data_IF_663037932302
#
_entry.id   IF_663037932302
#
_cell.length_a   1.000
_cell.length_b   1.000
_cell.length_c   1.000
_cell.angle_alpha   90.00
_cell.angle_beta   90.00
_cell.angle_gamma   90.00
#
_symmetry.space_group_name_H-M   'P 1'
#
loop_
_entity.id
_entity.type
_entity.pdbx_description
1 polymer ?
#
# COMPACT_ATOMS: atom_id res chain seq x y z
N UNK A 1 -31.70 1.57 18.18
CA UNK A 1 -31.03 2.76 18.30
C UNK A 1 -31.82 3.80 17.29
N UNK A 2 -32.71 4.49 17.73
CA UNK A 2 -33.54 5.60 17.29
C UNK A 2 -32.09 6.46 17.03
N UNK A 3 -31.33 6.70 15.15
CA UNK A 3 -30.60 7.06 14.75
C UNK A 3 -30.91 8.48 14.95
N UNK A 4 -30.22 9.93 15.49
CA UNK A 4 -30.04 11.16 15.36
C UNK A 4 -30.03 12.01 14.27
N UNK A 5 -31.11 12.01 13.44
CA UNK A 5 -30.86 12.80 12.12
C UNK A 5 -30.63 14.25 12.09
N UNK A 6 -30.01 14.76 12.79
CA UNK A 6 -29.30 16.21 13.40
C UNK A 6 -27.92 15.87 13.01
N UNK A 7 -27.15 14.71 13.27
CA UNK A 7 -25.75 15.10 12.81
C UNK A 7 -25.51 13.73 11.56
N UNK A 8 -24.11 13.94 11.38
CA UNK A 8 -23.78 12.75 10.35
C UNK A 8 -23.20 11.42 11.23
N UNK A 9 -23.19 10.35 10.50
CA UNK A 9 -23.41 8.65 10.94
C UNK A 9 -22.41 8.43 9.60
N UNK A 10 -21.25 7.58 10.70
CA UNK A 10 -20.32 7.24 9.50
C UNK A 10 -19.90 5.43 10.23
N UNK A 11 -19.81 4.64 9.45
CA UNK A 11 -19.71 3.01 9.53
C UNK A 11 -17.67 3.50 9.86
N UNK A 12 -17.33 3.38 10.74
CA UNK A 12 -15.88 3.31 10.86
C UNK A 12 -15.28 2.01 11.86
N UNK A 13 -14.08 1.72 11.96
CA UNK A 13 -13.10 1.31 12.72
C UNK A 13 -13.31 2.33 14.12
N UNK A 14 -14.19 2.61 15.08
CA UNK A 14 -13.81 3.52 16.32
C UNK A 14 -14.44 2.64 17.28
N UNK A 15 -13.92 3.18 18.66
CA UNK A 15 -14.49 2.58 19.89
C UNK A 15 -16.27 3.30 20.27
N UNK A 16 -16.69 2.93 21.63
CA UNK A 16 -17.88 3.95 21.60
C UNK A 16 -18.11 5.44 22.16
N UNK A 17 -16.70 5.63 22.12
CA UNK A 17 -15.96 7.35 22.62
C UNK A 17 -15.71 7.79 21.37
N UNK A 18 -15.44 7.51 20.26
CA UNK A 18 -15.47 7.96 19.13
C UNK A 18 -14.35 7.90 18.96
N UNK A 19 -13.20 6.94 19.80
CA UNK A 19 -11.87 6.82 18.93
C UNK A 19 -11.73 6.14 18.08
N UNK A 20 -10.58 6.14 17.14
CA UNK A 20 -10.52 5.36 15.94
C UNK A 20 -9.68 3.96 16.35
N UNK A 21 -9.85 2.81 16.28
CA UNK A 21 -9.00 1.93 16.63
C UNK A 21 -7.65 1.94 15.59
N UNK A 22 -6.68 0.85 16.66
CA UNK A 22 -5.60 0.99 15.07
C UNK A 22 -5.97 0.10 13.68
N UNK A 23 -6.89 -0.76 13.41
CA UNK A 23 -7.57 -0.42 11.97
C UNK A 23 -9.21 -1.99 12.10
N UNK A 24 -8.93 -2.95 11.24
CA UNK A 24 -10.34 -3.89 11.17
C UNK A 24 -9.53 -5.12 12.45
N UNK A 25 -8.62 -5.41 12.98
CA UNK A 25 -8.17 -6.00 14.00
C UNK A 25 -8.67 -5.76 15.32
N UNK A 26 -8.94 -4.36 15.99
CA UNK A 26 -9.05 -3.37 16.67
C UNK A 26 -7.46 -3.05 17.31
N UNK A 27 -7.71 -2.87 18.70
CA UNK A 27 -6.43 -2.53 19.37
C UNK A 27 -5.41 -3.49 19.78
N UNK A 28 -4.37 -3.79 18.57
CA UNK A 28 -3.57 -5.17 18.66
C UNK A 28 -2.23 -5.02 18.56
N UNK A 29 -1.59 -3.79 19.26
CA UNK A 29 -0.37 -3.15 19.68
C UNK A 29 -0.60 -2.62 21.11
N UNK A 30 0.33 -3.29 22.03
CA UNK A 30 1.85 -4.13 21.28
C UNK A 30 1.18 -5.08 21.15
N UNK A 31 1.98 -6.16 20.28
CA UNK A 31 2.26 -7.34 20.33
C UNK A 31 2.89 -8.24 21.34
N UNK A 32 1.84 -9.15 21.88
CA UNK A 32 2.36 -9.98 23.14
C UNK A 32 2.68 -11.23 22.83
N UNK A 33 2.79 -11.55 21.54
CA UNK A 33 3.66 -12.93 21.06
C UNK A 33 3.57 -12.63 19.66
N UNK A 34 4.30 -13.54 18.95
CA UNK A 34 4.05 -13.92 17.39
C UNK A 34 3.26 -14.09 17.10
N UNK A 35 2.80 -13.76 16.00
CA UNK A 35 1.82 -13.93 15.02
C UNK A 35 0.66 -13.26 14.76
N UNK A 36 -0.66 -12.81 13.78
CA UNK A 36 -1.42 -11.70 13.39
C UNK A 36 -2.39 -12.35 14.10
N UNK A 37 -3.61 -11.68 14.01
CA UNK A 37 -4.94 -11.43 14.70
C UNK A 37 -5.62 -11.32 13.15
N UNK A 38 -6.14 -12.15 13.00
CA UNK A 38 -6.63 -12.88 11.79
C UNK A 38 -8.29 -12.28 11.58
N UNK A 39 -8.98 -12.05 12.45
CA UNK A 39 -10.33 -11.61 12.87
C UNK A 39 -10.76 -10.15 12.36
N UNK A 40 -11.38 -10.07 11.48
CA UNK A 40 -11.98 -8.73 11.10
C UNK A 40 -13.13 -8.44 11.82
N UNK A 41 -13.53 -7.09 12.64
CA UNK A 41 -14.27 -6.66 13.60
C UNK A 41 -15.52 -6.34 12.49
N UNK A 42 -16.78 -6.23 13.38
CA UNK A 42 -17.41 -5.50 12.64
C UNK A 42 -17.17 -3.88 13.13
N UNK A 43 -17.02 -2.89 12.01
CA UNK A 43 -17.19 -1.30 11.84
C UNK A 43 -18.26 -0.76 12.61
N UNK A 44 -18.01 -0.15 14.00
CA UNK A 44 -19.04 0.74 14.29
C UNK A 44 -19.71 1.53 13.33
N UNK A 45 -20.98 2.09 14.19
CA UNK A 45 -21.87 3.55 13.35
C UNK A 45 -21.38 4.91 14.53
N UNK A 46 -20.75 5.19 14.53
CA UNK A 46 -20.25 6.74 14.53
C UNK A 46 -21.16 8.03 14.66
N UNK A 47 -21.36 8.66 15.22
CA UNK A 47 -22.58 10.00 15.55
C UNK A 47 -22.13 10.81 15.53
N UNK A 48 -21.78 11.54 15.12
CA UNK A 48 -21.04 13.13 15.17
C UNK A 48 -21.24 14.34 13.79
N UNK A 49 -20.99 15.25 14.15
CA UNK A 49 -20.79 16.17 13.19
C UNK A 49 -18.88 17.25 13.41
N UNK A 50 -18.85 16.63 14.88
CA UNK A 50 -17.52 16.93 15.40
C UNK A 50 -17.27 16.74 16.63
N UNK A 51 -15.61 16.45 16.51
CA UNK A 51 -15.01 15.47 17.93
C UNK A 51 -15.70 16.45 19.02
N UNK A 52 -16.17 15.83 20.25
CA UNK A 52 -16.81 16.30 21.35
C UNK A 52 -15.83 17.26 22.32
N UNK A 53 -14.14 16.75 21.68
CA UNK A 53 -13.03 17.53 22.66
C UNK A 53 -12.72 18.95 22.40
N UNK A 54 -13.15 18.78 20.38
CA UNK A 54 -12.62 19.95 19.67
C UNK A 54 -13.05 21.48 20.48
N UNK A 55 -11.99 22.37 20.81
CA UNK A 55 -12.66 23.52 21.50
C UNK A 55 -13.44 24.67 20.51
N UNK A 56 -13.50 24.17 19.53
CA UNK A 56 -14.09 25.42 17.89
C UNK A 56 -15.75 24.29 18.11
N UNK A 57 -15.46 23.15 17.96
CA UNK A 57 -16.74 22.49 17.36
C UNK A 57 -17.57 22.90 16.24
N UNK A 58 -16.19 23.04 15.23
CA UNK A 58 -16.65 23.57 13.54
C UNK A 58 -16.92 21.88 13.15
N UNK A 59 -18.10 22.04 12.16
CA UNK A 59 -18.49 21.20 12.10
C UNK A 59 -17.73 20.15 10.41
N UNK A 60 -17.36 18.79 10.64
CA UNK A 60 -16.87 18.58 9.41
C UNK A 60 -17.28 18.30 8.32
N UNK A 61 -18.42 18.34 7.87
CA UNK A 61 -19.14 18.30 6.80
C UNK A 61 -20.57 19.52 7.16
N UNK A 62 -21.04 20.35 5.47
CA UNK A 62 -21.67 20.84 5.59
C UNK A 62 -23.24 20.01 5.89
N UNK A 63 -24.44 21.08 6.11
CA UNK A 63 -25.49 19.99 6.70
C UNK A 63 -26.33 19.23 5.84
N UNK A 64 -26.20 20.01 4.13
CA UNK A 64 -26.68 19.23 2.75
C UNK A 64 -25.61 18.43 2.34
N UNK A 65 -24.23 18.16 2.80
CA UNK A 65 -23.17 17.30 2.32
C UNK A 65 -23.80 15.73 1.64
N UNK A 66 -23.68 15.65 0.82
CA UNK A 66 -24.06 13.85 0.33
C UNK A 66 -22.83 13.15 -0.10
N UNK A 67 -21.71 13.69 0.28
CA UNK A 67 -20.60 12.99 -0.18
C UNK A 67 -19.44 13.45 0.67
N UNK A 68 -18.06 12.72 1.00
CA UNK A 68 -16.81 12.73 1.62
C UNK A 68 -16.36 13.79 1.64
N UNK A 69 -17.04 14.74 1.34
CA UNK A 69 -16.02 16.33 0.93
C UNK A 69 -16.83 17.47 1.93
N UNK A 70 -15.60 17.84 3.07
CA UNK A 70 -15.55 18.58 4.06
C UNK A 70 -14.70 19.58 4.43
N UNK A 71 -14.73 20.45 5.35
CA UNK A 71 -14.10 21.16 5.39
C UNK A 71 -12.44 21.12 5.79
N UNK A 72 -12.50 20.08 6.30
CA UNK A 72 -11.24 19.75 6.77
C UNK A 72 -10.73 18.89 6.13
N UNK A 73 -11.16 17.74 4.88
CA UNK A 73 -11.25 17.07 3.91
C UNK A 73 -11.80 16.46 2.96
N UNK A 74 -11.52 15.99 1.98
CA UNK A 74 -11.70 15.46 0.72
C UNK A 74 -11.02 14.23 0.43
N UNK A 75 -12.04 13.11 0.37
CA UNK A 75 -11.90 11.75 0.41
C UNK A 75 -12.35 11.00 -0.72
N UNK A 76 -11.77 10.42 -1.04
CA UNK A 76 -11.96 9.76 -2.88
C UNK A 76 -11.32 8.36 -3.09
N UNK A 77 -11.95 7.68 -3.93
CA UNK A 77 -10.75 6.63 -4.64
C UNK A 77 -10.24 6.94 -5.66
N UNK A 78 -9.05 7.19 -5.77
CA UNK A 78 -7.57 7.57 -6.97
C UNK A 78 -7.39 5.95 -8.18
N UNK A 79 -8.73 5.42 -8.55
CA UNK A 79 -8.50 4.58 -8.86
C UNK A 79 -7.59 4.27 -10.63
N UNK A 80 -7.82 4.88 -11.29
CA UNK A 80 -7.54 5.50 -12.77
C UNK A 80 -6.43 6.69 -13.01
N UNK A 81 -5.63 6.64 -13.63
CA UNK A 81 -4.64 7.99 -13.98
C UNK A 81 -5.34 8.76 -14.51
N UNK A 82 -5.08 10.39 -15.05
CA UNK A 82 -4.08 10.42 -13.91
C UNK A 82 -4.24 10.86 -12.44
N UNK A 83 -3.30 10.99 -11.34
CA UNK A 83 -3.16 11.56 -10.06
C UNK A 83 -3.89 12.41 -9.69
N UNK A 84 -4.90 12.47 -8.81
CA UNK A 84 -6.11 13.12 -8.13
C UNK A 84 -7.63 13.37 -8.29
N UNK A 85 -8.61 13.57 -7.85
CA UNK A 85 -9.73 13.20 -8.25
C UNK A 85 -10.14 13.59 -9.79
N UNK A 86 -9.82 12.55 -10.55
CA UNK A 86 -10.05 12.71 -11.94
C UNK A 86 -11.29 11.75 -12.21
N UNK A 87 -12.16 11.45 -14.43
CA UNK A 87 -12.78 10.94 -14.32
C UNK A 87 -12.74 9.53 -14.50
N UNK A 88 -13.25 8.65 -13.92
CA UNK A 88 -13.46 7.28 -13.13
C UNK A 88 -12.85 6.99 -12.00
N UNK A 89 -12.50 7.80 -11.35
CA UNK A 89 -12.82 8.25 -9.32
C UNK A 89 -13.72 8.52 -8.72
N UNK A 90 -14.04 8.24 -7.15
CA UNK A 90 -15.14 8.42 -7.15
C UNK A 90 -15.06 8.94 -5.33
N UNK A 91 -16.07 9.52 -4.81
CA UNK A 91 -16.55 9.32 -3.24
C UNK A 91 -17.20 7.95 -2.45
N UNK A 92 -17.04 8.32 -1.02
CA UNK A 92 -18.24 7.87 -0.77
C UNK A 92 -19.25 8.72 -0.67
N UNK A 93 -20.91 8.12 -1.23
CA UNK A 93 -22.22 9.05 -1.42
C UNK A 93 -22.97 8.52 0.09
N UNK A 94 -23.78 8.98 0.56
CA UNK A 94 -25.04 9.08 1.66
C UNK A 94 -25.62 7.53 1.21
N UNK A 95 -25.73 7.09 1.92
CA UNK A 95 -26.55 5.80 1.72
C UNK A 95 -27.75 5.94 2.33
N UNK A 96 -28.08 6.82 3.42
CA UNK A 96 -29.38 7.28 3.62
C UNK A 96 -29.24 8.73 4.49
N UNK A 97 -30.18 9.53 5.07
CA UNK A 97 -30.31 10.66 5.51
C UNK A 97 -29.41 10.99 6.41
N UNK A 98 -27.74 12.01 5.89
CA UNK A 98 -26.93 12.32 6.57
C UNK A 98 -25.74 10.78 7.24
N UNK A 99 -26.09 9.53 6.46
CA UNK A 99 -25.58 7.90 7.03
C UNK A 99 -24.60 7.46 5.77
N UNK A 100 -23.54 7.42 6.20
CA UNK A 100 -22.57 6.98 5.39
C UNK A 100 -22.23 5.53 5.76
N UNK A 101 -23.31 4.37 5.58
CA UNK A 101 -23.01 3.24 6.22
C UNK A 101 -22.50 2.34 5.05
N UNK A 102 -21.07 2.36 5.11
CA UNK A 102 -20.76 0.94 4.00
C UNK A 102 -19.55 0.07 5.25
N UNK A 103 -19.96 -1.13 4.75
CA UNK A 103 -19.65 -2.07 5.64
C UNK A 103 -18.61 -2.93 4.67
N UNK A 104 -17.38 -3.28 5.70
CA UNK A 104 -16.30 -4.45 4.61
C UNK A 104 -17.20 -5.46 4.45
N UNK A 105 -16.53 -6.21 3.14
CA UNK A 105 -17.36 -7.26 2.59
C UNK A 105 -15.99 -8.30 2.67
N UNK A 106 -15.46 -8.86 3.52
CA UNK A 106 -14.83 -10.06 3.29
C UNK A 106 -14.44 -10.89 2.56
N UNK A 107 -15.50 -10.96 1.90
CA UNK A 107 -15.47 -12.65 0.68
C UNK A 107 -15.32 -11.94 -0.73
N UNK A 108 -15.29 -10.33 -0.48
CA UNK A 108 -15.01 -9.31 -1.70
C UNK A 108 -13.79 -8.94 -1.70
N UNK A 109 -13.14 -9.24 -2.79
CA UNK A 109 -11.92 -8.35 -2.93
C UNK A 109 -11.87 -7.05 -2.76
N UNK A 110 -10.13 -6.86 -1.92
CA UNK A 110 -10.19 -5.43 -1.20
C UNK A 110 -10.25 -4.21 -2.39
N UNK A 111 -10.75 -4.78 -3.25
CA UNK A 111 -11.07 -3.38 -4.72
C UNK A 111 -11.65 -3.31 -5.18
N UNK A 112 -12.82 -4.44 -4.59
CA UNK A 112 -14.57 -4.17 -5.22
C UNK A 112 -14.85 -2.59 -4.55
N UNK A 113 -15.63 -2.51 -5.64
CA UNK A 113 -16.38 -1.19 -5.17
C UNK A 113 -17.21 -0.71 -3.97
N UNK A 114 -17.69 -1.96 -3.15
CA UNK A 114 -18.17 -2.00 -1.78
C UNK A 114 -17.31 -1.71 -0.63
N UNK A 115 -15.72 -2.23 -0.87
CA UNK A 115 -14.86 -1.68 0.11
C UNK A 115 -14.02 -0.95 -0.37
N UNK A 116 -13.82 -0.16 -1.25
CA UNK A 116 -13.49 0.98 -2.07
C UNK A 116 -14.23 2.24 -1.05
N UNK A 117 -15.90 1.91 -1.00
CA UNK A 117 -16.83 3.16 0.00
C UNK A 117 -16.38 3.06 0.81
N UNK A 118 -16.45 1.64 2.03
CA UNK A 118 -16.24 1.66 3.47
C UNK A 118 -14.51 2.06 3.68
N UNK A 119 -13.47 1.70 2.83
CA UNK A 119 -12.49 3.02 2.76
C UNK A 119 -11.99 3.98 2.93
N UNK A 120 -13.00 4.95 1.65
CA UNK A 120 -13.21 5.94 1.68
C UNK A 120 -13.59 6.60 2.98
N UNK A 121 -15.09 5.80 3.74
CA UNK A 121 -15.18 6.51 4.97
C UNK A 121 -14.47 6.77 5.87
N UNK A 122 -14.07 5.18 6.28
CA UNK A 122 -12.55 5.04 7.32
C UNK A 122 -11.80 6.49 7.56
N UNK A 123 -10.83 6.27 6.29
CA UNK A 123 -10.06 7.63 5.75
C UNK A 123 -10.69 9.02 6.15
N UNK A 124 -11.66 9.26 5.76
CA UNK A 124 -12.50 10.63 6.21
C UNK A 124 -12.06 10.44 7.78
N UNK A 125 -13.12 9.42 8.20
CA UNK A 125 -13.28 9.42 10.04
C UNK A 125 -11.96 9.61 10.59
N UNK A 126 -10.83 8.73 10.01
CA UNK A 126 -9.65 8.73 10.74
C UNK A 126 -9.01 10.57 10.35
N UNK A 127 -9.11 10.55 9.33
CA UNK A 127 -8.15 12.16 9.17
C UNK A 127 -8.80 13.35 10.08
N UNK A 128 -10.42 13.04 10.16
CA UNK A 128 -10.86 14.26 10.43
C UNK A 128 -10.84 14.15 12.21
N UNK A 129 -10.52 12.96 12.45
CA UNK A 129 -10.09 12.62 14.11
C UNK A 129 -8.90 13.43 14.23
N UNK A 130 -7.85 12.86 13.41
CA UNK A 130 -6.77 13.69 13.56
C UNK A 130 -5.99 15.17 13.45
N UNK A 131 -7.33 15.64 12.70
CA UNK A 131 -7.07 17.08 12.35
C UNK A 131 -7.98 17.90 13.42
N UNK A 132 -8.99 17.07 14.03
CA UNK A 132 -9.64 17.65 15.19
C UNK A 132 -8.51 17.48 16.58
N UNK A 133 -8.23 16.40 16.83
CA UNK A 133 -7.08 16.05 17.61
C UNK A 133 -5.65 16.96 18.15
N UNK A 134 -5.30 17.43 16.99
CA UNK A 134 -3.87 18.05 16.69
C UNK A 134 -4.40 19.62 16.76
N UNK A 135 -5.64 19.76 16.44
CA UNK A 135 -6.05 21.63 16.69
C UNK A 135 -5.92 22.33 17.84
N UNK A 136 -6.48 21.37 18.96
CA UNK A 136 -6.27 21.85 20.46
C UNK A 136 -4.70 21.96 21.35
N UNK A 137 -3.45 21.01 20.08
CA UNK A 137 -2.30 21.15 20.84
C UNK A 137 -1.62 21.85 19.69
N UNK A 138 -2.02 22.94 18.91
CA UNK A 138 -1.64 24.19 18.12
C UNK A 138 -1.31 24.15 16.75
N UNK A 139 -2.00 22.72 16.31
CA UNK A 139 -1.87 23.07 14.53
C UNK A 139 -3.04 23.54 14.50
N UNK A 140 -3.39 24.83 14.40
CA UNK A 140 -4.53 25.59 14.05
C UNK A 140 -3.88 26.51 12.76
N UNK A 141 -5.04 26.95 12.50
CA UNK A 141 -4.94 27.46 11.31
C UNK A 141 -4.00 28.60 10.82
N UNK A 142 -3.68 29.08 11.94
CA UNK A 142 -2.02 30.25 12.17
C UNK A 142 -0.93 29.43 11.98
N UNK A 143 -0.98 27.83 12.30
CA UNK A 143 0.21 26.95 12.01
C UNK A 143 0.10 26.18 10.88
N UNK A 144 -0.62 26.74 9.96
CA UNK A 144 -1.11 26.03 8.84
C UNK A 144 -1.88 24.76 8.37
N UNK A 145 -2.64 24.91 9.52
CA UNK A 145 -3.48 23.35 9.31
C UNK A 145 -4.37 23.40 7.47
N UNK A 146 -5.11 22.30 7.53
CA UNK A 146 -5.79 22.23 6.10
C UNK A 146 -7.37 22.50 6.14
N UNK A 147 -7.42 23.37 5.50
CA UNK A 147 -9.59 23.58 5.64
C UNK A 147 -9.31 24.15 4.61
N UNK A 148 -10.75 24.52 3.63
CA UNK A 148 -11.17 24.99 2.55
C UNK A 148 -11.54 26.44 3.66
N UNK A 149 -12.23 27.04 4.44
CA UNK A 149 -12.67 28.31 5.64
C UNK A 149 -11.77 28.17 6.96
N UNK A 150 -10.82 28.85 7.25
CA UNK A 150 -10.34 29.00 8.38
C UNK A 150 -11.22 29.85 9.47
N UNK A 151 -12.44 30.15 9.00
CA UNK A 151 -13.38 31.40 9.61
C UNK A 151 -12.56 32.44 9.84
N UNK A 152 -11.57 32.85 9.26
CA UNK A 152 -10.95 34.24 9.72
C UNK A 152 -9.84 34.19 10.54
N UNK A 153 -9.59 32.99 11.01
CA UNK A 153 -8.64 32.39 12.42
C UNK A 153 -7.25 32.74 12.10
N UNK A 154 -6.52 32.68 11.12
CA UNK A 154 -5.37 32.99 10.67
C UNK A 154 -4.85 31.82 9.24
N UNK A 155 -3.82 31.69 8.84
CA UNK A 155 -3.04 30.92 7.84
C UNK A 155 -3.77 31.05 6.41
N UNK A 156 -3.57 30.20 5.03
CA UNK A 156 -4.07 30.35 4.09
C UNK A 156 -4.88 29.64 3.86
N UNK A 157 -6.45 29.70 3.54
CA UNK A 157 -7.45 28.80 3.35
C UNK A 157 -7.32 28.52 2.46
N UNK A 158 -8.81 27.11 1.74
CA UNK A 158 -8.46 26.54 0.58
C UNK A 158 -7.83 25.16 0.45
N UNK A 159 -7.56 24.77 1.69
CA UNK A 159 -6.48 23.70 1.30
C UNK A 159 -6.73 22.46 2.04
N UNK A 160 -7.94 21.84 2.01
CA UNK A 160 -8.21 20.64 2.78
C UNK A 160 -7.37 19.98 2.27
N UNK A 161 -7.22 18.63 3.42
CA UNK A 161 -6.60 17.23 2.96
C UNK A 161 -7.36 16.63 1.93
N UNK A 162 -6.15 16.31 0.66
CA UNK A 162 -6.67 15.36 -0.11
C UNK A 162 -6.48 14.19 -0.28
N UNK A 163 -7.97 13.04 0.39
CA UNK A 163 -7.54 11.72 0.60
C UNK A 163 -7.61 10.53 -0.35
N UNK A 164 -7.03 9.81 -0.94
CA UNK A 164 -6.51 9.01 -1.91
C UNK A 164 -7.04 7.82 -1.18
N UNK A 165 -7.75 7.07 -1.15
CA UNK A 165 -8.20 5.63 -1.16
C UNK A 165 -7.78 4.88 -2.16
N UNK A 166 -6.68 3.44 -1.84
CA UNK A 166 -6.68 2.27 -2.82
C UNK A 166 -5.56 3.41 -4.24
N UNK A 167 -4.97 4.24 -3.75
CA UNK A 167 -4.61 5.14 -5.39
C UNK A 167 -3.87 4.25 -6.19
N UNK A 168 -3.92 4.63 -7.53
CA UNK A 168 -3.87 3.13 -8.25
C UNK A 168 -1.70 3.65 -8.91
N UNK A 169 -1.63 4.64 -8.42
CA UNK A 169 0.15 4.57 -8.72
C UNK A 169 0.89 3.76 -8.03
N UNK A 170 0.60 2.97 -7.19
CA UNK A 170 1.37 2.32 -6.52
C UNK A 170 0.63 0.89 -5.79
N UNK A 171 1.83 0.15 -5.08
CA UNK A 171 1.45 -0.94 -3.80
C UNK A 171 2.29 -1.31 -2.75
N UNK A 172 2.14 -1.67 -1.74
CA UNK A 172 3.05 -1.78 -0.82
C UNK A 172 3.74 -0.52 -0.39
N UNK A 173 2.76 0.86 -0.45
CA UNK A 173 2.85 1.86 0.18
C UNK A 173 1.96 2.90 0.60
N UNK A 174 2.39 3.91 1.63
CA UNK A 174 1.32 5.14 1.27
C UNK A 174 2.30 6.12 1.52
N UNK A 175 1.72 7.28 0.90
CA UNK A 175 2.81 8.94 0.84
C UNK A 175 1.76 10.13 1.33
N UNK A 176 2.57 11.26 1.77
CA UNK A 176 2.16 12.53 1.70
C UNK A 176 3.04 13.20 1.40
N UNK A 177 2.36 13.86 -0.20
CA UNK A 177 2.38 15.56 -0.42
C UNK A 177 1.90 16.40 0.29
N UNK A 178 2.83 17.50 0.90
CA UNK A 178 2.76 18.88 1.85
C UNK A 178 3.47 19.66 1.16
N UNK A 179 2.28 20.28 0.28
CA UNK A 179 2.80 21.64 0.03
C UNK A 179 3.10 22.37 0.79
N UNK A 180 3.35 24.03 0.40
CA UNK A 180 2.92 25.15 1.62
C UNK A 180 1.44 25.58 2.15
N UNK A 181 1.04 26.07 3.13
CA UNK A 181 0.08 26.70 3.14
C UNK A 181 -0.91 27.42 1.98
N UNK A 182 -2.13 27.01 2.19
CA UNK A 182 -3.11 27.35 0.98
C UNK A 182 -3.23 26.56 -0.32
N UNK A 183 -1.90 25.51 0.25
CA UNK A 183 -2.05 24.67 -1.22
C UNK A 183 -2.54 23.18 -0.37
N UNK A 184 -3.28 22.65 -0.50
CA UNK A 184 -3.80 21.47 -0.68
C UNK A 184 -2.61 20.06 -0.09
N UNK A 185 -2.76 19.54 1.00
CA UNK A 185 -1.69 17.94 1.12
C UNK A 185 -2.74 17.15 0.52
N UNK A 186 -1.62 16.12 0.22
CA UNK A 186 -2.37 14.64 -0.59
C UNK A 186 -2.12 13.56 0.30
N UNK A 187 -2.79 13.30 0.42
CA UNK A 187 -2.85 11.02 0.98
C UNK A 187 -2.69 10.19 0.29
N UNK A 188 -1.71 9.37 0.02
CA UNK A 188 -2.04 8.81 -0.72
C UNK A 188 -1.53 6.86 0.14
N UNK A 189 -2.98 6.72 0.03
CA UNK A 189 -2.94 4.92 0.34
C UNK A 189 -2.93 4.05 -0.73
N UNK A 190 -2.20 3.04 -0.14
CA UNK A 190 -1.94 2.05 -1.55
C UNK A 190 -2.66 0.51 -1.29
N UNK A 191 -3.01 -0.26 -1.42
CA UNK A 191 -3.20 -1.52 -1.80
C UNK A 191 -1.96 -2.38 -1.07
N UNK A 192 -1.84 -3.23 -0.60
CA UNK A 192 -0.51 -4.08 0.10
C UNK A 192 -0.66 -5.58 -0.50
N UNK A 193 0.13 -6.14 -0.89
CA UNK A 193 0.15 -7.74 -1.26
C UNK A 193 0.25 -8.52 0.18
N UNK A 194 -0.77 -9.02 0.29
CA UNK A 194 -0.85 -9.73 1.81
C UNK A 194 0.52 -10.28 1.78
N UNK A 195 1.00 -10.14 3.25
CA UNK A 195 1.70 -10.79 3.40
C UNK A 195 1.93 -12.32 3.84
N UNK A 196 0.46 -12.94 4.31
CA UNK A 196 0.23 -14.17 4.63
C UNK A 196 0.37 -15.18 3.01
N UNK A 197 0.13 -14.22 1.60
CA UNK A 197 0.32 -15.01 0.82
C UNK A 197 1.26 -15.46 0.18
N UNK A 198 1.35 -16.84 -0.46
CA UNK A 198 2.29 -17.95 -0.66
C UNK A 198 2.46 -18.46 -2.14
N UNK A 199 4.15 -18.83 -2.44
CA UNK A 199 3.64 -18.90 -3.92
C UNK A 199 3.47 -20.33 -3.76
N UNK A 200 2.81 -20.59 -5.45
CA UNK A 200 2.28 -21.50 -5.66
C UNK A 200 0.40 -21.76 -5.07
N UNK A 201 0.19 -20.97 -3.85
CA UNK A 201 -0.75 -20.90 -3.58
C UNK A 201 -2.03 -19.85 -4.32
N UNK A 202 -1.02 -18.55 -4.06
CA UNK A 202 -1.94 -17.15 -4.23
C UNK A 202 -0.78 -16.69 -5.54
N UNK A 203 0.43 -16.89 -5.51
CA UNK A 203 0.39 -16.15 -7.20
C UNK A 203 1.75 -17.70 -7.66
N UNK A 204 1.87 -18.40 -8.61
CA UNK A 204 3.29 -18.73 -9.01
C UNK A 204 3.18 -19.25 -10.73
N UNK A 205 4.05 -20.22 -11.16
CA UNK A 205 4.17 -20.77 -12.28
C UNK A 205 3.85 -22.20 -11.79
N UNK A 206 2.76 -22.98 -12.74
CA UNK A 206 2.79 -24.23 -12.40
C UNK A 206 2.68 -25.08 -14.12
N UNK A 207 3.53 -25.58 -14.01
CA UNK A 207 4.42 -26.60 -15.24
C UNK A 207 2.98 -27.63 -15.50
N UNK A 208 2.39 -26.96 -16.77
CA UNK A 208 1.02 -27.96 -17.39
C UNK A 208 1.70 -29.20 -17.94
N UNK A 209 2.70 -29.21 -18.52
CA UNK A 209 3.46 -30.21 -19.48
C UNK A 209 5.11 -30.09 -19.45
N UNK A 210 5.37 -31.05 -19.02
CA UNK A 210 5.03 -32.39 -18.47
C UNK A 210 4.63 -32.30 -17.06
N UNK A 211 3.23 -32.42 -16.81
CA UNK A 211 2.85 -32.54 -15.79
C UNK A 211 3.61 -32.90 -14.45
N UNK A 212 4.47 -33.80 -14.63
CA UNK A 212 5.30 -34.33 -13.31
C UNK A 212 5.96 -33.43 -12.85
N UNK A 213 5.79 -32.35 -13.60
CA UNK A 213 6.95 -31.12 -12.60
C UNK A 213 5.98 -30.32 -11.60
N UNK A 214 4.73 -29.86 -12.06
CA UNK A 214 3.73 -29.24 -11.70
C UNK A 214 3.87 -27.84 -11.23
N UNK A 215 3.42 -27.35 -9.77
CA UNK A 215 4.13 -25.87 -9.36
C UNK A 215 5.49 -25.65 -8.89
N UNK A 216 5.74 -24.84 -9.36
CA UNK A 216 7.53 -24.48 -8.76
C UNK A 216 7.51 -23.27 -7.74
N UNK A 217 8.81 -23.85 -7.03
CA UNK A 217 8.83 -23.43 -5.74
C UNK A 217 9.29 -22.11 -5.49
N UNK A 218 9.75 -21.42 -6.29
CA UNK A 218 10.35 -20.14 -6.30
C UNK A 218 10.47 -18.99 -7.28
N UNK A 219 9.03 -18.63 -7.18
CA UNK A 219 8.53 -17.54 -8.12
C UNK A 219 8.35 -16.61 -7.27
N UNK A 220 8.33 -15.33 -8.52
CA UNK A 220 7.93 -13.77 -7.66
C UNK A 220 7.42 -13.13 -8.53
N UNK A 221 6.45 -12.35 -8.14
CA UNK A 221 5.36 -11.43 -9.45
C UNK A 221 6.28 -9.97 -9.68
N UNK A 222 6.64 -9.60 -10.65
CA UNK A 222 7.20 -8.69 -10.78
C UNK A 222 6.64 -7.33 -10.66
N UNK A 223 7.59 -6.19 -9.85
CA UNK A 223 6.85 -4.83 -9.16
C UNK A 223 6.18 -3.95 -10.42
N UNK A 224 5.75 -4.47 -10.98
CA UNK A 224 5.65 -4.15 -12.57
C UNK A 224 4.62 -4.13 -13.73
N UNK A 225 3.69 -3.80 -14.41
CA UNK A 225 2.56 -4.37 -15.21
C UNK A 225 1.58 -4.83 -14.21
N UNK A 226 1.05 -5.82 -15.02
CA UNK A 226 -0.09 -6.44 -14.31
C UNK A 226 0.23 -7.30 -13.06
N UNK A 227 -0.33 -7.13 -11.64
CA UNK A 227 -0.03 -7.41 -10.58
C UNK A 227 -0.75 -8.75 -10.22
N UNK A 228 -2.66 -8.73 -10.41
CA UNK A 228 -3.33 -9.46 -10.21
C UNK A 228 -3.78 -10.09 -11.86
N UNK A 229 -3.91 -11.25 -12.12
CA UNK A 229 -4.14 -11.95 -13.17
C UNK A 229 -4.24 -13.50 -12.82
N UNK A 230 -5.86 -14.04 -13.22
CA UNK A 230 -5.89 -15.40 -13.77
C UNK A 230 -5.69 -16.40 -14.93
N UNK A 231 -5.46 -17.29 -15.18
CA UNK A 231 -6.09 -17.87 -16.29
C UNK A 231 -4.61 -18.00 -17.81
N UNK A 232 -3.85 -17.35 -17.06
CA UNK A 232 -2.56 -17.22 -18.20
C UNK A 232 -1.79 -18.89 -18.86
N UNK A 233 -2.59 -19.24 -18.99
CA UNK A 233 -1.85 -20.60 -19.51
C UNK A 233 -1.60 -20.22 -21.40
N UNK A 234 -0.01 -21.05 -21.83
CA UNK A 234 0.46 -21.33 -22.51
C UNK A 234 1.97 -21.80 -23.27
N UNK A 235 2.11 -22.43 -24.06
CA UNK A 235 3.43 -22.79 -24.33
C UNK A 235 4.87 -22.26 -24.11
N UNK A 236 5.61 -22.37 -23.24
CA UNK A 236 7.09 -21.41 -22.93
C UNK A 236 8.10 -21.38 -24.29
N UNK A 237 8.51 -20.16 -24.54
CA UNK A 237 9.42 -20.13 -25.71
C UNK A 237 10.51 -19.20 -25.11
N UNK A 238 11.92 -19.68 -25.53
CA UNK A 238 12.29 -18.95 -24.95
C UNK A 238 13.12 -17.94 -26.17
N UNK A 239 13.37 -16.64 -25.86
CA UNK A 239 13.29 -15.77 -26.52
C UNK A 239 14.54 -15.74 -27.40
N UNK A 240 15.00 -15.30 -28.34
CA UNK A 240 16.75 -15.59 -28.91
C UNK A 240 16.21 -13.91 -29.89
N UNK A 241 17.49 -13.26 -29.34
CA UNK A 241 17.28 -11.69 -30.12
C UNK A 241 18.56 -11.73 -30.40
N UNK A 242 19.55 -12.75 -30.63
CA UNK A 242 20.41 -12.60 -31.77
C UNK A 242 22.22 -11.70 -31.83
N UNK A 243 21.88 -11.25 -30.17
CA UNK A 243 23.20 -10.73 -29.97
C UNK A 243 24.04 -11.55 -28.91
N UNK A 244 25.19 -12.03 -29.94
CA UNK A 244 26.44 -12.75 -29.98
C UNK A 244 27.58 -12.21 -29.42
N UNK A 245 27.44 -10.60 -29.53
CA UNK A 245 28.86 -9.93 -29.11
C UNK A 245 29.48 -9.95 -28.14
N UNK A 246 30.92 -10.36 -27.91
CA UNK A 246 31.52 -10.19 -26.62
C UNK A 246 31.06 -9.14 -26.01
N UNK A 247 30.52 -9.43 -24.58
CA UNK A 247 30.39 -8.38 -23.39
C UNK A 247 28.96 -7.65 -23.84
N UNK A 248 28.10 -8.37 -24.78
CA UNK A 248 26.71 -7.89 -24.86
C UNK A 248 25.53 -8.28 -24.18
N UNK A 249 25.88 -9.73 -23.32
CA UNK A 249 25.08 -10.17 -22.79
C UNK A 249 24.67 -11.75 -23.03
N UNK A 250 24.10 -12.45 -23.27
CA UNK A 250 23.69 -13.47 -23.82
C UNK A 250 22.58 -13.50 -24.90
N UNK A 251 22.44 -14.06 -26.09
CA UNK A 251 21.17 -14.15 -27.26
C UNK A 251 19.94 -14.50 -26.52
N UNK A 252 19.82 -15.00 -25.28
CA UNK A 252 18.72 -15.22 -24.68
C UNK A 252 17.74 -14.09 -23.12
N UNK A 253 18.70 -12.89 -23.59
CA UNK A 253 18.72 -12.01 -22.33
C UNK A 253 17.32 -11.10 -23.04
N UNK A 254 17.08 -10.84 -23.82
CA UNK A 254 16.06 -9.87 -24.62
C UNK A 254 16.49 -8.65 -24.32
N UNK A 255 17.34 -8.02 -24.50
CA UNK A 255 17.73 -7.08 -24.51
C UNK A 255 17.67 -6.11 -25.83
N UNK A 256 17.56 -6.63 -26.92
CA UNK A 256 17.39 -6.86 -28.11
C UNK A 256 16.18 -7.13 -28.88
N UNK A 257 15.55 -6.50 -29.50
CA UNK A 257 14.21 -7.07 -30.55
C UNK A 257 14.39 -8.19 -31.01
N UNK A 258 13.53 -9.42 -30.46
CA UNK A 258 13.45 -10.49 -30.84
C UNK A 258 14.00 -10.66 -31.83
N UNK A 259 14.81 -11.69 -32.49
CA UNK A 259 14.53 -12.30 -33.76
C UNK A 259 13.80 -13.78 -34.37
N UNK A 260 13.41 -14.30 -33.14
CA UNK A 260 12.47 -15.39 -33.24
C UNK A 260 10.95 -14.89 -33.00
N UNK A 261 10.51 -13.59 -33.43
CA UNK A 261 9.17 -13.03 -32.50
C UNK A 261 7.82 -14.18 -33.56
N UNK A 262 8.46 -14.69 -34.30
CA UNK A 262 6.21 -15.77 -35.17
C UNK A 262 6.62 -16.70 -34.25
N UNK A 263 7.71 -17.44 -33.74
CA UNK A 263 7.68 -18.04 -32.57
C UNK A 263 6.87 -17.85 -31.02
N UNK A 264 7.21 -16.44 -30.83
CA UNK A 264 7.04 -15.81 -29.30
C UNK A 264 5.62 -15.55 -29.46
N UNK A 265 4.97 -15.30 -31.07
CA UNK A 265 3.37 -15.12 -30.32
C UNK A 265 2.63 -15.39 -29.66
N UNK A 266 1.92 -14.77 -28.87
CA UNK A 266 0.72 -15.43 -28.16
C UNK A 266 1.04 -16.86 -26.89
N UNK A 267 2.71 -16.99 -26.70
CA UNK A 267 3.11 -17.39 -26.01
C UNK A 267 3.78 -17.19 -24.59
N UNK A 268 3.94 -18.07 -23.80
CA UNK A 268 5.13 -16.75 -22.17
C UNK A 268 5.99 -17.26 -22.90
N UNK A 269 7.00 -16.16 -22.71
CA UNK A 269 8.19 -16.43 -23.09
C UNK A 269 9.30 -15.96 -21.93
N UNK A 270 10.32 -17.20 -21.74
CA UNK A 270 10.90 -17.24 -21.08
C UNK A 270 12.97 -16.48 -21.52
N UNK A 271 13.21 -15.73 -20.40
CA UNK A 271 14.20 -14.83 -20.61
C UNK A 271 15.44 -14.93 -19.44
N UNK A 272 16.30 -14.47 -20.02
CA UNK A 272 17.89 -14.97 -18.83
C UNK A 272 18.14 -13.21 -18.46
N UNK A 273 17.88 -13.42 -16.81
CA UNK A 273 18.26 -11.86 -16.26
C UNK A 273 19.65 -11.62 -16.53
N UNK A 274 19.79 -10.35 -16.98
CA UNK A 274 21.46 -9.98 -17.20
C UNK A 274 21.53 -9.08 -17.91
N UNK A 275 22.22 -8.01 -18.69
CA UNK A 275 22.38 -6.75 -19.53
C UNK A 275 21.54 -5.20 -19.67
N UNK A 276 20.62 -6.05 -19.24
CA UNK A 276 19.30 -4.77 -19.12
C UNK A 276 18.57 -4.94 -18.17
N UNK A 277 17.64 -3.73 -18.02
CA UNK A 277 16.52 -3.65 -16.67
C UNK A 277 15.64 -4.44 -17.35
N UNK A 278 14.79 -5.13 -16.28
CA UNK A 278 13.92 -6.10 -15.93
C UNK A 278 12.66 -5.78 -17.32
N UNK A 279 12.01 -4.22 -17.05
CA UNK A 279 10.93 -3.71 -18.12
C UNK A 279 11.34 -3.66 -19.17
N UNK A 280 12.52 -3.48 -19.85
CA UNK A 280 13.32 -3.88 -21.22
C UNK A 280 12.87 -5.22 -21.63
N UNK A 281 13.44 -5.97 -20.63
CA UNK A 281 13.13 -7.40 -21.42
C UNK A 281 11.93 -8.06 -21.62
N UNK A 282 10.73 -7.66 -20.75
CA UNK A 282 9.41 -7.61 -20.86
C UNK A 282 9.20 -7.18 -22.42
N UNK A 283 9.33 -5.74 -22.52
CA UNK A 283 8.60 -5.25 -22.97
C UNK A 283 9.49 -5.81 -24.46
N UNK A 284 10.45 -6.87 -25.06
CA UNK A 284 10.93 -6.82 -26.01
C UNK A 284 10.46 -8.22 -25.89
N UNK A 285 9.79 -9.10 -25.29
CA UNK A 285 8.62 -9.92 -25.19
C UNK A 285 7.54 -9.88 -25.68
N UNK A 286 6.86 -8.35 -25.18
CA UNK A 286 5.61 -7.95 -25.82
C UNK A 286 5.62 -7.32 -26.92
N UNK A 287 6.73 -6.82 -27.55
CA UNK A 287 6.67 -6.19 -28.69
C UNK A 287 7.10 -7.78 -29.63
N UNK A 288 7.07 -8.56 -29.37
CA UNK A 288 7.48 -9.79 -30.32
C UNK A 288 5.65 -10.42 -30.28
N UNK A 289 4.36 -10.47 -29.40
CA UNK A 289 3.42 -10.74 -29.37
C UNK A 289 3.23 -11.70 -28.31
N UNK A 290 4.19 -12.09 -27.25
CA UNK A 290 4.28 -12.35 -25.82
C UNK A 290 2.82 -12.03 -25.18
N UNK A 291 2.50 -13.41 -24.67
CA UNK A 291 1.34 -13.00 -23.56
C UNK A 291 1.72 -13.32 -21.92
N UNK A 292 2.81 -13.49 -21.87
CA UNK A 292 3.15 -13.19 -20.43
C UNK A 292 4.98 -13.37 -20.51
N UNK A 293 5.75 -13.03 -19.55
CA UNK A 293 7.17 -13.40 -19.40
C UNK A 293 7.56 -13.81 -18.21
N UNK A 294 8.89 -15.02 -18.52
CA UNK A 294 9.22 -15.81 -17.41
C UNK A 294 10.65 -14.84 -17.23
N UNK A 295 11.25 -14.71 -15.99
CA UNK A 295 12.58 -14.44 -16.00
C UNK A 295 13.39 -14.97 -15.25
N UNK A 296 14.38 -15.64 -15.88
CA UNK A 296 15.39 -16.81 -14.88
C UNK A 296 16.43 -16.12 -14.29
N UNK A 297 16.80 -15.83 -12.87
CA UNK A 297 18.06 -15.80 -12.08
C UNK A 297 19.37 -15.90 -12.60
N UNK A 298 20.20 -15.31 -12.66
CA UNK A 298 21.21 -15.39 -13.19
C UNK A 298 22.62 -15.74 -11.72
N UNK A 299 21.73 -15.90 -11.29
CA UNK A 299 22.77 -16.51 -9.41
C UNK A 299 22.07 -17.60 -9.17
N UNK A 300 22.55 -18.37 -8.43
CA UNK A 300 22.15 -19.75 -7.96
C UNK A 300 22.86 -19.70 -6.54
N UNK A 301 21.59 -19.12 -5.92
CA UNK A 301 21.05 -18.15 -4.73
C UNK A 301 19.79 -19.18 -4.10
N UNK A 302 18.77 -19.45 -4.58
CA UNK A 302 17.72 -19.87 -3.91
C UNK A 302 16.55 -19.04 -4.15
N UNK A 303 17.02 -17.66 -4.92
CA UNK A 303 16.32 -16.75 -5.13
C UNK A 303 15.52 -16.49 -6.44
N UNK A 304 14.42 -15.74 -6.38
CA UNK A 304 13.73 -15.62 -7.85
C UNK A 304 14.41 -14.53 -8.13
N UNK A 305 14.28 -14.14 -9.80
CA UNK A 305 14.68 -13.18 -9.99
C UNK A 305 14.00 -11.88 -9.61
N UNK A 306 14.78 -10.91 -9.03
CA UNK A 306 13.79 -9.58 -7.77
C UNK A 306 13.53 -8.59 -8.99
N UNK A 307 12.23 -9.37 -10.22
CA UNK A 307 12.18 -8.14 -11.13
C UNK A 307 11.02 -6.69 -10.34
N UNK A 308 12.59 -5.95 -10.15
CA UNK A 308 12.14 -4.47 -9.82
C UNK A 308 11.96 -3.85 -11.03
N UNK A 309 11.08 -2.24 -11.13
CA UNK A 309 11.58 -1.67 -12.31
C UNK A 309 9.93 -0.67 -12.10
N UNK A 310 10.10 0.51 -12.97
CA UNK A 310 8.77 1.19 -13.36
C UNK A 310 8.91 1.01 -14.86
N UNK A 311 7.74 0.81 -15.40
CA UNK A 311 7.33 1.69 -16.92
C UNK A 311 6.05 0.98 -17.08
N UNK A 312 5.29 2.00 -17.54
CA UNK A 312 3.55 1.48 -18.11
C UNK A 312 3.42 1.50 -18.92
N UNK A 313 4.16 0.96 -19.86
CA UNK A 313 4.25 0.22 -21.49
C UNK A 313 4.42 -0.93 -21.04
N UNK A 314 4.56 -1.83 -19.84
CA UNK A 314 4.22 -3.34 -19.41
C UNK A 314 2.79 -3.21 -19.63
N UNK A 315 2.48 -4.21 -19.92
CA UNK A 315 0.95 -4.57 -20.03
C UNK A 315 0.67 -6.15 -19.82
N UNK A 316 1.62 -6.92 -20.18
CA UNK A 316 1.55 -8.33 -20.18
C UNK A 316 2.56 -9.04 -18.47
N UNK A 317 1.60 -9.98 -18.09
CA UNK A 317 2.21 -10.44 -16.96
C UNK A 317 3.42 -10.74 -16.72
N UNK A 318 3.65 -10.92 -15.70
CA UNK A 318 5.24 -11.25 -15.80
C UNK A 318 6.17 -11.84 -14.66
N UNK A 319 6.38 -12.96 -14.07
CA UNK A 319 7.33 -13.42 -12.89
C UNK A 319 8.85 -13.37 -13.07
N UNK A 320 9.63 -13.69 -11.85
CA UNK A 320 10.83 -13.86 -11.95
C UNK A 320 10.42 -15.39 -11.05
N UNK A 321 11.97 -16.33 -11.82
CA UNK A 321 12.15 -17.44 -11.03
C UNK A 321 13.69 -17.45 -10.67
N UNK A 322 13.93 -18.35 -9.93
CA UNK A 322 15.19 -19.14 -9.20
C UNK A 322 15.91 -19.57 -11.16
N UNK A 323 16.95 -19.30 -10.56
CA UNK A 323 18.19 -19.98 -11.49
C UNK A 323 17.76 -21.58 -11.42
N UNK A 324 17.46 -22.34 -10.33
CA UNK A 324 17.52 -23.69 -10.48
C UNK A 324 16.17 -24.13 -11.10
N UNK A 325 14.92 -24.08 -10.91
CA UNK A 325 13.77 -23.94 -11.53
C UNK A 325 13.87 -23.86 -12.79
N UNK A 326 14.28 -22.27 -13.17
CA UNK A 326 14.34 -21.94 -14.73
C UNK A 326 15.62 -22.83 -15.56
N UNK A 327 16.73 -23.56 -14.94
CA UNK A 327 17.24 -24.33 -15.23
C UNK A 327 16.08 -26.08 -15.38
N UNK A 328 15.40 -26.09 -14.97
CA UNK A 328 14.75 -27.38 -15.64
C UNK A 328 14.08 -27.00 -16.38
N UNK A 329 13.34 -25.65 -16.70
CA UNK A 329 12.67 -25.43 -17.84
C UNK A 329 13.09 -25.33 -19.31
N UNK A 330 14.75 -24.92 -19.29
CA UNK A 330 15.67 -24.83 -20.04
C UNK A 330 16.25 -26.62 -20.54
N UNK A 331 16.28 -27.30 -19.70
CA UNK A 331 17.09 -28.22 -19.97
C UNK A 331 15.69 -29.29 -20.99
N UNK A 332 14.64 -29.15 -20.70
CA UNK A 332 13.49 -29.69 -21.54
C UNK A 332 13.50 -28.83 -22.52
N UNK A 333 13.60 -27.45 -22.95
CA UNK A 333 13.42 -26.81 -24.26
C UNK A 333 14.60 -27.73 -24.86
N UNK A 334 16.30 -27.39 -24.47
CA UNK A 334 16.95 -27.96 -24.96
C UNK A 334 16.74 -29.53 -25.85
N UNK A 335 16.37 -30.31 -24.71
CA UNK A 335 16.38 -31.76 -25.21
C UNK A 335 14.84 -31.52 -25.93
N UNK A 336 14.10 -30.54 -26.98
CA UNK A 336 12.82 -30.16 -27.68
C UNK A 336 11.58 -30.77 -27.10
N UNK A 337 11.89 -31.20 -25.85
CA UNK A 337 10.36 -30.97 -25.32
C UNK A 337 9.38 -30.08 -25.34
N UNK A 338 8.23 -30.19 -25.73
CA UNK A 338 7.21 -28.20 -25.50
C UNK A 338 6.62 -28.61 -23.99
N UNK A 339 7.12 -27.17 -23.22
CA UNK A 339 6.88 -27.37 -22.20
C UNK A 339 5.63 -26.09 -22.27
N UNK A 340 4.43 -26.24 -21.56
CA UNK A 340 3.06 -25.77 -21.11
C UNK A 340 3.50 -25.09 -19.34
N UNK A 341 2.68 -23.99 -19.66
CA UNK A 341 2.65 -23.64 -17.94
C UNK A 341 1.85 -22.74 -17.90
N UNK A 342 1.15 -22.38 -16.80
CA UNK A 342 0.14 -21.31 -16.06
C UNK A 342 0.72 -20.87 -15.19
N UNK A 343 0.62 -18.93 -15.52
CA UNK A 343 0.88 -18.04 -14.57
C UNK A 343 -0.16 -17.51 -14.17
N UNK A 344 0.25 -17.48 -12.70
CA UNK A 344 -1.04 -17.19 -12.26
C UNK A 344 -0.74 -16.07 -10.81
N UNK A 345 -1.82 -14.68 -10.63
CA UNK A 345 -1.37 -13.98 -9.72
C UNK A 345 -2.85 -13.73 -8.66
N UNK A 346 -2.92 -14.43 -8.06
CA UNK A 346 -4.50 -14.03 -7.21
C UNK A 346 -4.41 -13.42 -5.82
N UNK A 347 -2.83 -13.01 -5.66
CA UNK A 347 -2.68 -12.91 -4.30
C UNK A 347 -3.37 -11.97 -3.45
N UNK A 348 -4.31 -12.51 -2.29
CA UNK A 348 -5.40 -11.61 -1.85
C UNK A 348 -4.19 -10.26 -1.66
N UNK A 349 -4.95 -8.74 -1.59
CA UNK A 349 -4.90 -7.80 -1.49
C UNK A 349 -5.62 -7.43 -0.19
N UNK A 350 -4.62 -6.51 0.82
CA UNK A 350 -5.18 -5.85 1.82
C UNK A 350 -5.13 -4.13 1.91
N UNK A 351 -5.79 -3.36 2.35
CA UNK A 351 -5.71 -1.99 1.98
C UNK A 351 -5.28 -1.39 3.28
N UNK A 352 -4.79 -0.70 3.33
CA UNK A 352 -3.56 0.20 4.03
C UNK A 352 -5.12 1.66 4.75
N UNK A 353 -5.76 2.05 3.61
CA UNK A 353 -6.92 2.91 4.25
C UNK A 353 -7.41 2.31 5.08
N UNK A 354 -7.23 0.90 5.58
CA UNK A 354 -8.01 0.34 6.91
C UNK A 354 -7.37 0.79 8.07
N UNK A 355 -5.99 0.97 7.92
CA UNK A 355 -4.76 0.87 9.16
C UNK A 355 -4.39 2.57 9.29
N UNK A 356 -5.52 2.38 10.64
CA UNK A 356 -5.27 3.99 10.93
C UNK A 356 -3.73 4.70 11.41
N UNK A 357 -2.72 3.43 11.76
CA UNK A 357 -1.62 4.02 12.08
C UNK A 357 -0.87 4.31 11.57
N UNK A 358 -0.96 3.60 9.60
CA UNK A 358 -0.15 4.52 8.45
C UNK A 358 -0.71 5.66 8.15
N UNK A 359 -2.43 5.63 8.53
CA UNK A 359 -2.90 6.98 8.38
C UNK A 359 -2.27 8.36 9.10
N UNK A 360 -2.45 7.61 10.67
CA UNK A 360 -1.26 8.86 11.51
C UNK A 360 -0.17 8.71 11.15
N UNK A 361 0.65 8.23 10.48
CA UNK A 361 1.95 8.42 10.12
C UNK A 361 2.07 9.43 8.96
N UNK A 362 1.12 9.38 7.78
CA UNK A 362 1.25 10.01 6.63
C UNK A 362 0.76 11.60 6.89
N UNK A 363 -0.16 11.28 8.46
CA UNK A 363 -0.90 13.02 8.42
C UNK A 363 0.33 13.58 9.34
N UNK A 364 1.13 12.68 9.90
CA UNK A 364 2.68 13.03 10.77
C UNK A 364 3.06 13.80 9.51
N UNK A 365 3.54 12.93 8.58
CA UNK A 365 4.13 14.05 7.45
C UNK A 365 3.66 15.63 7.58
N UNK A 366 2.43 15.36 6.86
CA UNK A 366 1.68 16.81 6.76
C UNK A 366 1.85 17.83 7.86
N UNK A 367 1.87 17.03 9.25
CA UNK A 367 1.78 18.27 10.23
C UNK A 367 3.71 18.84 10.37
N UNK A 368 4.44 18.02 10.39
CA UNK A 368 5.95 18.37 10.57
C UNK A 368 6.08 19.26 9.12
N UNK A 369 5.54 18.52 7.83
CA UNK A 369 6.06 19.85 6.30
C UNK A 369 5.73 21.09 6.64
N UNK A 370 4.36 21.45 7.01
CA UNK A 370 3.66 22.81 7.39
C UNK A 370 4.41 23.74 8.48
N UNK A 371 4.93 23.19 9.84
CA UNK A 371 5.81 23.16 10.77
C UNK A 371 7.14 23.38 10.11
N UNK A 372 7.73 22.90 9.69
CA UNK A 372 9.26 22.97 9.42
C UNK A 372 9.70 24.03 8.03
N UNK A 373 9.71 24.94 8.04
CA UNK A 373 9.73 25.51 7.28
C UNK A 373 8.62 25.94 5.83
N UNK A 374 7.55 25.48 6.44
CA UNK A 374 6.30 25.81 5.78
C UNK A 374 6.43 25.09 4.39
N UNK A 375 6.65 22.84 4.16
CA UNK A 375 6.83 22.47 3.21
C UNK A 375 8.22 22.52 2.49
N UNK A 376 9.24 23.08 2.79
CA UNK A 376 10.69 23.28 2.00
C UNK A 376 11.74 22.76 3.26
N UNK A 377 11.64 22.44 4.70
CA UNK A 377 12.36 22.63 5.50
C UNK A 377 12.63 21.01 5.68
N UNK A 378 12.37 20.05 5.19
CA UNK A 378 13.19 18.49 5.13
C UNK A 378 13.52 18.34 4.03
N UNK A 379 14.17 19.00 3.13
CA UNK A 379 15.01 18.72 2.02
C UNK A 379 15.93 18.12 1.54
N UNK A 380 16.99 17.88 2.87
CA UNK A 380 18.25 16.85 2.94
C UNK A 380 17.56 15.80 3.37
N UNK A 381 19.46 14.82 3.45
CA UNK A 381 18.92 13.38 3.76
C UNK A 381 18.73 13.43 5.16
N UNK A 382 19.30 14.07 6.06
CA UNK A 382 19.06 14.02 7.59
C UNK A 382 17.44 14.44 7.65
N UNK A 383 17.09 15.33 7.41
CA UNK A 383 15.66 16.13 7.41
C UNK A 383 14.69 15.00 7.17
N UNK A 384 14.77 14.49 5.69
CA UNK A 384 13.89 13.63 5.34
C UNK A 384 13.97 12.16 6.33
N UNK A 385 15.15 11.70 6.58
CA UNK A 385 15.00 10.79 7.30
C UNK A 385 14.50 10.97 8.89
N UNK A 386 14.62 11.91 9.64
CA UNK A 386 13.54 12.32 10.62
C UNK A 386 12.24 12.64 10.68
N UNK A 387 12.03 13.13 9.19
CA UNK A 387 10.40 13.42 8.85
C UNK A 387 10.10 11.59 8.51
N UNK A 388 10.85 10.81 8.41
CA UNK A 388 10.49 9.38 8.63
C UNK A 388 10.03 9.07 10.20
N UNK A 389 11.21 9.47 10.79
CA UNK A 389 10.74 9.17 12.19
C UNK A 389 9.84 10.06 12.65
N UNK A 390 9.66 11.26 12.40
CA UNK A 390 8.90 11.77 13.66
C UNK A 390 7.07 11.57 12.84
N UNK A 391 6.97 11.08 11.86
CA UNK A 391 5.82 10.45 11.24
C UNK A 391 5.54 9.19 11.82
N UNK A 392 6.13 8.50 12.38
CA UNK A 392 6.39 7.24 13.26
C UNK A 392 5.73 7.24 14.46
N UNK A 393 6.50 8.71 15.25
CA UNK A 393 6.12 9.41 16.49
C UNK A 393 4.76 9.36 16.04
N UNK A 394 3.92 9.93 15.35
CA UNK A 394 2.65 10.40 15.69
C UNK A 394 1.71 9.14 15.18
N UNK A 395 2.29 8.25 14.50
CA UNK A 395 1.63 7.27 14.61
C UNK A 395 1.77 6.30 15.58
N UNK A 396 2.98 6.27 16.27
CA UNK A 396 2.86 5.64 17.49
C UNK A 396 2.48 6.48 19.49
N UNK A 397 2.16 7.89 18.92
CA UNK A 397 0.88 8.86 20.24
C UNK A 397 -0.17 7.94 19.68
N UNK A 398 -0.58 7.91 18.50
CA UNK A 398 -1.87 7.26 18.15
C UNK A 398 -2.31 5.59 18.47
N UNK A 399 -1.63 4.78 18.32
CA UNK A 399 -1.54 3.61 18.75
C UNK A 399 -1.55 3.29 20.15
N UNK A 400 -0.59 3.87 20.87
CA UNK A 400 0.23 3.37 22.10
C UNK A 400 -1.05 4.24 23.18
N UNK A 401 -1.85 3.49 24.37
CA UNK A 401 -2.60 3.87 25.35
C UNK A 401 -1.97 3.75 26.61
N UNK A 402 -2.50 4.29 27.85
CA UNK A 402 -2.13 4.37 29.15
C UNK A 402 -2.40 3.10 29.39
N UNK A 403 -3.31 2.72 29.05
CA UNK A 403 -3.39 0.72 30.20
C UNK A 403 -2.32 -0.15 29.48
N UNK A 404 -1.86 0.43 28.23
CA UNK A 404 -0.48 -0.39 27.86
C UNK A 404 0.43 -0.68 29.62
N UNK A 405 0.54 0.27 29.84
CA UNK A 405 1.43 0.42 31.02
C UNK A 405 0.55 -0.81 32.18
N UNK A 406 -0.23 -1.46 31.92
CA UNK A 406 -0.93 -2.65 32.84
C UNK A 406 -0.28 -3.62 32.57
N UNK A 407 -0.11 -4.04 31.10
CA UNK A 407 0.50 -5.47 30.94
C UNK A 407 2.12 -5.94 31.68
N UNK A 408 2.08 -7.21 31.59
CA UNK A 408 2.98 -7.45 32.41
C UNK A 408 4.29 -7.41 32.04
N UNK A 409 5.36 -6.60 32.68
CA UNK A 409 6.47 -6.18 31.86
C UNK A 409 6.82 -5.30 31.21
N UNK A 410 5.57 -4.19 30.43
CA UNK A 410 5.18 -3.23 29.90
C UNK A 410 5.30 -1.66 30.69
N UNK A 411 5.88 -1.87 31.93
CA UNK A 411 5.47 -0.60 32.89
C UNK A 411 6.28 0.87 32.34
N UNK A 412 7.21 0.59 31.05
CA UNK A 412 8.02 1.38 30.88
C UNK A 412 7.80 1.43 29.06
N UNK A 413 6.86 0.82 28.91
CA UNK A 413 6.73 0.56 27.34
C UNK A 413 7.31 -0.06 27.01
N UNK A 414 8.13 -1.21 27.63
CA UNK A 414 9.45 -2.26 26.94
C UNK A 414 8.83 -2.83 26.10
N UNK A 415 7.36 -3.26 25.81
CA UNK A 415 6.88 -3.90 24.59
C UNK A 415 7.43 -3.73 23.37
N UNK A 416 7.26 -4.69 22.35
CA UNK A 416 7.42 -3.94 20.92
C UNK A 416 6.51 -3.48 20.47
N UNK A 417 6.19 -2.06 20.09
CA UNK A 417 5.31 -1.19 19.28
C UNK A 417 5.65 -1.43 17.50
N UNK A 418 4.56 -1.55 16.51
CA UNK A 418 4.82 -1.88 15.51
C UNK A 418 3.79 -0.99 14.67
N UNK A 419 3.95 -0.55 13.79
CA UNK A 419 3.10 0.75 13.15
C UNK A 419 2.80 -0.04 11.51
N UNK A 420 1.65 -0.26 10.61
CA UNK A 420 0.93 -0.85 9.75
C UNK A 420 0.73 -2.40 10.06
N UNK A 421 -0.03 -2.73 11.24
CA UNK A 421 -0.31 -4.03 11.12
C UNK A 421 -1.31 -4.49 10.91
N UNK A 422 -1.98 -4.37 10.48
CA UNK A 422 -3.43 -4.43 9.27
C UNK A 422 -2.46 -5.08 8.51
N UNK A 423 -1.27 -4.34 7.70
CA UNK A 423 -0.87 -4.83 6.09
C UNK A 423 0.27 -5.48 6.25
N UNK A 424 0.81 -5.58 7.51
CA UNK A 424 2.36 -6.10 7.65
C UNK A 424 2.08 -6.92 8.61
N UNK A 425 3.47 -7.54 9.41
CA UNK A 425 3.64 -8.08 10.44
C UNK A 425 3.60 -7.08 11.92
N UNK A 426 2.68 -7.79 13.08
CA UNK A 426 2.15 -7.10 14.06
C UNK A 426 3.28 -7.34 15.24
N UNK A 427 4.52 -7.57 15.07
CA UNK A 427 5.55 -7.63 15.75
C UNK A 427 6.90 -7.09 15.37
N UNK A 428 7.01 -6.66 13.94
CA UNK A 428 8.24 -5.56 13.91
C UNK A 428 7.12 -4.75 12.62
N UNK A 429 6.38 -4.59 11.92
CA UNK A 429 5.94 -3.75 11.04
C UNK A 429 6.61 -3.55 9.73
N UNK A 430 7.02 -2.70 9.14
CA UNK A 430 7.62 -2.46 8.07
C UNK A 430 9.31 -2.02 8.68
N UNK A 431 9.83 -1.89 10.02
CA UNK A 431 10.78 -1.15 9.97
C UNK A 431 11.60 -2.38 10.45
N UNK A 432 12.93 -1.80 10.70
CA UNK A 432 14.22 -2.71 10.93
C UNK A 432 13.92 -3.75 12.51
N UNK A 433 13.54 -3.10 13.43
CA UNK A 433 12.82 -3.56 14.83
C UNK A 433 12.04 -2.65 15.20
N UNK A 434 11.13 -3.20 16.35
CA UNK A 434 9.73 -2.55 16.91
C UNK A 434 10.17 -0.87 17.50
N UNK A 435 9.39 -0.47 17.44
CA UNK A 435 9.30 0.89 19.09
C UNK A 435 9.16 0.26 20.39
N UNK A 436 10.28 0.68 20.94
CA UNK A 436 10.03 0.03 22.59
C UNK A 436 11.42 0.91 23.37
N UNK A 437 11.52 0.34 24.64
CA UNK A 437 11.96 1.27 26.08
C UNK A 437 13.24 0.33 26.03
N UNK A 438 13.20 -0.84 25.55
CA UNK A 438 14.31 -1.75 25.65
C UNK A 438 15.31 -2.56 24.74
N UNK A 439 16.40 -1.80 25.01
CA UNK A 439 17.68 -1.69 24.04
C UNK A 439 18.00 -2.92 23.30
N UNK A 440 17.60 -4.19 24.71
CA UNK A 440 18.21 -5.08 24.09
C UNK A 440 16.96 -5.68 22.74
N UNK A 441 16.07 -5.59 22.68
CA UNK A 441 15.24 -5.26 21.48
C UNK A 441 15.17 -4.42 20.32
N UNK A 442 15.05 -3.44 20.85
CA UNK A 442 15.87 -2.83 19.74
C UNK A 442 16.85 -1.78 20.39
N UNK A 443 18.61 -2.18 19.69
CA UNK A 443 20.06 -1.38 19.93
C UNK A 443 20.00 0.00 18.98
N UNK A 444 19.28 0.72 18.50
CA UNK A 444 19.60 1.75 17.83
C UNK A 444 19.92 3.07 18.43
N UNK A 445 21.16 3.05 17.93
CA UNK A 445 21.18 4.58 18.42
C UNK A 445 22.30 5.32 17.12
N UNK A 446 22.27 6.94 17.90
CA UNK A 446 22.59 7.56 16.59
C UNK A 446 23.91 7.17 15.65
N UNK A 447 24.83 6.54 16.34
CA UNK A 447 25.68 5.78 15.60
C UNK A 447 25.89 4.90 14.82
N UNK A 448 24.34 4.30 14.42
CA UNK A 448 23.69 3.97 13.19
C UNK A 448 23.03 4.44 12.09
N UNK A 449 23.27 5.68 11.82
CA UNK A 449 23.02 6.44 10.85
C UNK A 449 23.98 6.93 10.09
N UNK A 450 23.97 6.18 9.01
CA UNK A 450 25.41 6.45 8.05
C UNK A 450 25.13 7.06 6.77
#
# INVERSE_FOLDING_TARGET
MTVDDSVFHYRAYAEEDKTPLQGPHGNVIPALAPGNVTEILDASMVSLDTMPFLSTQDPWLPEDATTTSGNNAFAYADVIAPQGFSLGDFTAEVTSDKTFDYVIDESARANSFGNRKAAIVNLFYMTNFLHNYYYDYGFDEASGNAQVSNYGRGGLEGDPLLLEAQDNSGLNNANMSTPTDGASPRMQQFLWTDIDAVVGEDWGITITNPDSIGVLGTSQVASFGPQQYSDLAGEIVRIDDGDDAAGAGSVTDGCQPAINAEALAGKIVIIDRGACPFTTKVLSAQAAGAVGAIIVNNNDDGTPAPMGGSDPSVTIPSQGLSFQDGKTIYDLIDAGTTVEAELFSTFPLKDSTFDNAIIAHEFGHYIQNRLVGNGVGLGNFQGRAMGEGWADVHAMLFVTKEEDMLLPGNEEFGLGYAVGTFVTDFFRGIRRAPYTTDMNVNPYTFEHIY
#
